data_IF_532923225049
#
_entry.id   IF_532923225049
#
_cell.length_a   1.000
_cell.length_b   1.000
_cell.length_c   1.000
_cell.angle_alpha   90.00
_cell.angle_beta   90.00
_cell.angle_gamma   90.00
#
_symmetry.space_group_name_H-M   'P 1'
#
loop_
_entity.id
_entity.type
_entity.pdbx_description
1 polymer ?
#
# COMPACT_ATOMS: atom_id res chain seq x y z
N UNK A 1 6.60 -4.67 -16.11
CA UNK A 1 6.17 -4.65 -15.19
C UNK A 1 4.63 -4.18 -15.54
N UNK A 2 3.73 -4.44 -14.55
CA UNK A 2 1.96 -4.21 -15.39
C UNK A 2 1.86 -2.65 -14.45
N UNK A 3 1.81 -1.78 -15.44
CA UNK A 3 1.29 -0.07 -14.77
C UNK A 3 -0.21 -0.57 -13.57
N UNK A 4 0.14 0.60 -13.08
CA UNK A 4 -1.64 1.11 -12.20
C UNK A 4 -2.53 1.50 -13.52
N UNK A 5 -3.81 1.01 -13.23
CA UNK A 5 -4.53 1.18 -14.40
C UNK A 5 -6.23 2.03 -13.97
N UNK A 6 -7.20 2.48 -14.77
CA UNK A 6 -7.75 3.38 -14.54
C UNK A 6 -9.25 2.04 -14.04
N UNK A 7 -8.78 0.79 -14.89
CA UNK A 7 -10.21 -0.35 -14.20
C UNK A 7 -9.57 -0.35 -12.46
N UNK A 8 -7.91 -0.22 -12.28
CA UNK A 8 -8.45 -0.48 -10.86
C UNK A 8 -8.34 0.74 -9.76
N UNK A 9 -8.54 1.66 -10.49
CA UNK A 9 -8.75 2.97 -9.46
C UNK A 9 -10.34 2.59 -9.39
N UNK A 10 -11.21 2.63 -10.15
CA UNK A 10 -12.49 2.67 -10.49
C UNK A 10 -13.14 1.22 -9.53
N UNK A 11 -12.66 0.14 -10.03
CA UNK A 11 -13.11 -0.80 -8.85
C UNK A 11 -12.56 -0.91 -7.69
N UNK A 12 -11.44 -0.17 -7.53
CA UNK A 12 -10.91 0.02 -5.86
C UNK A 12 -12.31 1.52 -5.76
N UNK A 13 -12.07 2.15 -5.89
CA UNK A 13 -13.27 3.24 -5.82
C UNK A 13 -14.64 2.70 -5.35
N UNK A 14 -15.12 2.06 -6.22
CA UNK A 14 -16.46 1.69 -6.34
C UNK A 14 -16.80 0.62 -4.86
N UNK A 15 -15.55 -0.32 -5.17
CA UNK A 15 -15.57 -1.06 -3.63
C UNK A 15 -15.30 -0.81 -2.60
N UNK A 16 -14.50 0.69 -1.97
CA UNK A 16 -14.57 1.22 -0.78
C UNK A 16 -15.51 2.50 -0.84
N UNK A 17 -16.53 2.69 -1.37
CA UNK A 17 -17.53 3.48 -1.40
C UNK A 17 -19.12 2.52 -0.75
N UNK A 18 -18.96 1.13 -1.69
CA UNK A 18 -19.53 0.33 -1.26
C UNK A 18 -19.34 -0.56 0.38
N UNK A 19 -18.02 -0.35 0.77
CA UNK A 19 -17.61 -0.56 1.91
C UNK A 19 -18.11 0.59 2.74
N UNK A 20 -18.15 1.53 2.69
CA UNK A 20 -18.22 3.21 3.68
C UNK A 20 -19.60 2.69 3.80
N UNK A 21 -20.96 2.76 2.69
CA UNK A 21 -21.97 2.48 2.85
C UNK A 21 -22.34 1.08 3.36
N UNK A 22 -21.53 0.10 3.89
CA UNK A 22 -22.33 -0.66 4.62
C UNK A 22 -22.38 -2.08 3.67
N UNK A 23 -22.07 -2.08 2.09
CA UNK A 23 -22.67 -3.04 0.75
C UNK A 23 -21.25 -3.31 0.66
N UNK A 24 -20.23 -3.48 0.80
CA UNK A 24 -19.41 -4.27 0.28
C UNK A 24 -19.82 -5.93 0.36
N UNK A 25 -19.85 -6.44 1.34
CA UNK A 25 -19.84 -7.51 1.64
C UNK A 25 -20.63 -8.78 0.43
N UNK A 26 -21.48 -8.47 -0.37
CA UNK A 26 -22.11 -8.94 -1.40
C UNK A 26 -21.23 -8.84 -2.43
N UNK A 27 -20.67 -7.73 -2.77
CA UNK A 27 -19.12 -7.67 -3.83
C UNK A 27 -18.42 -8.37 -3.91
N UNK A 28 -17.42 -8.61 -2.93
CA UNK A 28 -16.71 -9.45 -2.16
C UNK A 28 -17.29 -10.92 -2.33
N UNK A 29 -18.11 -11.30 -1.93
CA UNK A 29 -18.55 -12.48 -1.41
C UNK A 29 -18.90 -13.03 -3.53
N UNK A 30 -19.52 -12.28 -4.30
CA UNK A 30 -19.03 -12.68 -5.45
C UNK A 30 -17.94 -12.83 -6.17
N UNK A 31 -16.99 -11.69 -5.90
CA UNK A 31 -15.78 -11.91 -5.84
C UNK A 31 -14.85 -13.20 -5.59
N UNK A 32 -15.19 -13.63 -4.75
CA UNK A 32 -14.99 -14.65 -4.10
C UNK A 32 -15.12 -16.20 -4.49
N UNK A 33 -16.58 -16.06 -5.18
CA UNK A 33 -17.17 -17.13 -5.72
C UNK A 33 -16.36 -17.09 -7.50
N UNK A 34 -16.20 -16.04 -7.71
CA UNK A 34 -15.54 -16.01 -9.05
C UNK A 34 -14.22 -16.67 -9.30
N UNK A 35 -13.31 -16.07 -8.23
CA UNK A 35 -11.45 -16.65 -7.90
C UNK A 35 -11.89 -17.65 -7.58
N UNK A 36 -12.78 -18.53 -6.63
CA UNK A 36 -13.02 -19.74 -6.34
C UNK A 36 -13.37 -20.75 -7.71
N UNK A 37 -14.07 -20.15 -8.70
CA UNK A 37 -14.75 -21.11 -10.26
C UNK A 37 -13.30 -21.05 -11.05
N UNK A 38 -12.34 -19.67 -11.36
CA UNK A 38 -11.68 -19.57 -12.41
C UNK A 38 -10.40 -19.56 -11.43
N UNK A 39 -9.99 -20.59 -10.82
CA UNK A 39 -8.57 -20.67 -10.03
C UNK A 39 -7.46 -21.26 -10.97
N UNK A 40 -8.01 -21.03 -12.12
CA UNK A 40 -6.84 -21.33 -13.33
C UNK A 40 -6.63 -19.85 -14.15
N UNK A 41 -7.37 -18.91 -14.11
CA UNK A 41 -7.22 -17.48 -14.42
C UNK A 41 -6.50 -16.59 -12.66
N UNK A 42 -5.35 -16.23 -13.19
CA UNK A 42 -4.58 -15.68 -12.14
C UNK A 42 -4.98 -14.50 -12.26
N UNK A 43 -6.09 -13.76 -13.23
CA UNK A 43 -5.91 -11.91 -13.17
C UNK A 43 -7.44 -12.60 -12.23
N UNK A 44 -8.12 -13.36 -11.89
CA UNK A 44 -9.44 -13.18 -11.21
C UNK A 44 -9.58 -13.35 -9.94
N UNK A 45 -8.38 -13.12 -9.22
CA UNK A 45 -7.63 -13.29 -7.77
C UNK A 45 -7.81 -12.01 -7.27
N UNK A 46 -7.41 -10.74 -8.62
CA UNK A 46 -6.59 -9.68 -7.92
C UNK A 46 -7.74 -8.89 -7.63
N UNK A 47 -9.51 -8.59 -8.83
CA UNK A 47 -10.51 -7.94 -7.78
C UNK A 47 -10.76 -8.01 -6.71
N UNK A 48 -10.74 -9.01 -6.15
CA UNK A 48 -11.08 -9.92 -4.61
C UNK A 48 -10.50 -9.09 -3.62
N UNK A 49 -8.98 -9.54 -3.92
CA UNK A 49 -8.00 -9.18 -2.85
C UNK A 49 -7.92 -7.64 -3.14
N UNK A 50 -7.98 -6.83 -4.58
CA UNK A 50 -8.14 -5.08 -4.20
C UNK A 50 -9.52 -4.88 -3.37
N UNK A 51 -10.76 -5.37 -3.55
CA UNK A 51 -11.79 -5.19 -2.57
C UNK A 51 -11.89 -5.42 -1.44
N UNK A 52 -11.21 -6.43 -1.05
CA UNK A 52 -10.98 -6.44 0.31
C UNK A 52 -9.74 -5.60 1.15
N UNK A 53 -9.08 -5.27 0.47
CA UNK A 53 -7.77 -3.42 1.07
C UNK A 53 -9.44 -2.99 1.07
N UNK A 54 -9.90 -2.72 -0.28
CA UNK A 54 -10.94 -1.38 0.08
C UNK A 54 -11.35 -1.61 1.27
N UNK A 55 -12.44 -2.26 1.43
CA UNK A 55 -13.03 -2.91 2.97
C UNK A 55 -11.97 -2.22 3.90
N UNK A 56 -11.01 -3.02 4.41
CA UNK A 56 -9.55 -2.66 5.37
C UNK A 56 -9.90 -1.13 5.55
N UNK A 57 -9.12 -0.28 4.58
CA UNK A 57 -8.98 1.12 4.61
C UNK A 57 -10.17 1.87 4.39
N UNK A 58 -11.37 1.07 4.35
CA UNK A 58 -12.72 2.02 4.54
C UNK A 58 -13.09 2.96 5.85
N UNK A 59 -12.18 2.30 6.91
CA UNK A 59 -12.48 3.21 8.09
C UNK A 59 -13.86 2.45 9.17
N UNK A 60 -14.06 1.50 8.87
CA UNK A 60 -15.80 0.63 9.54
C UNK A 60 -15.33 -0.21 10.21
N UNK A 61 -15.84 0.08 11.62
CA UNK A 61 -15.23 -1.29 12.71
C UNK A 61 -16.21 -2.65 12.26
N UNK A 62 -17.45 -2.36 11.40
CA UNK A 62 -17.69 -4.20 11.05
C UNK A 62 -17.18 -4.90 10.22
N UNK A 63 -15.69 -4.17 9.35
CA UNK A 63 -15.09 -5.11 8.76
C UNK A 63 -13.42 -5.44 9.61
N UNK A 64 -13.60 -5.35 10.98
CA UNK A 64 -12.52 -5.89 11.19
C UNK A 64 -12.49 -7.44 11.50
N UNK A 65 -13.62 -8.47 11.31
CA UNK A 65 -13.31 -9.51 10.43
C UNK A 65 -12.54 -10.04 9.32
N UNK A 66 -12.00 -9.24 8.54
CA UNK A 66 -11.44 -9.44 7.44
C UNK A 66 -10.19 -10.21 7.19
N UNK A 67 -9.84 -11.32 6.86
CA UNK A 67 -8.79 -12.38 7.80
C UNK A 67 -7.54 -11.70 6.21
N UNK A 68 -6.44 -10.95 6.87
CA UNK A 68 -5.53 -10.91 6.44
C UNK A 68 -4.29 -11.49 5.43
N UNK A 69 -4.88 -12.72 6.15
CA UNK A 69 -4.31 -14.01 5.10
C UNK A 69 -5.05 -14.34 4.15
N UNK A 70 -6.33 -14.09 3.99
CA UNK A 70 -6.96 -14.28 2.70
C UNK A 70 -6.37 -13.34 1.48
N UNK A 71 -6.26 -12.45 2.20
CA UNK A 71 -5.56 -11.20 1.59
C UNK A 71 -3.94 -11.32 0.83
N UNK A 72 -3.07 -11.66 1.83
CA UNK A 72 -1.90 -11.65 1.63
C UNK A 72 -1.41 -13.29 0.42
N UNK A 73 -2.39 -14.18 0.59
CA UNK A 73 -2.64 -14.99 -0.14
C UNK A 73 -3.26 -15.13 -1.35
N UNK A 74 -4.21 -14.63 -2.07
CA UNK A 74 -4.98 -14.08 -3.07
C UNK A 74 -3.54 -13.57 -3.87
N UNK A 75 -3.35 -12.46 -3.31
CA UNK A 75 -1.98 -11.66 -4.03
C UNK A 75 -1.03 -12.21 -4.23
N UNK A 76 -0.13 -13.23 -3.53
CA UNK A 76 0.66 -14.27 -3.62
C UNK A 76 0.42 -14.93 -4.86
N UNK A 77 -0.60 -15.91 -4.95
CA UNK A 77 -1.33 -16.57 -6.22
C UNK A 77 -1.07 -15.79 -7.59
N UNK A 78 -1.77 -14.65 -7.10
CA UNK A 78 -1.26 -13.80 -8.43
C UNK A 78 0.14 -13.68 -8.80
N UNK A 79 0.58 -12.87 -7.52
CA UNK A 79 2.24 -12.63 -8.14
C UNK A 79 2.61 -13.78 -8.36
N UNK A 80 2.50 -14.91 -7.89
CA UNK A 80 2.94 -16.26 -8.61
C UNK A 80 3.06 -16.36 -9.96
N UNK A 81 2.05 -16.15 -10.44
CA UNK A 81 1.27 -16.35 -12.06
C UNK A 81 2.18 -15.36 -12.95
N UNK A 82 1.55 -14.30 -11.87
CA UNK A 82 2.30 -12.31 -12.84
C UNK A 82 2.94 -11.50 -11.76
N UNK A 83 4.57 -12.57 -12.11
CA UNK A 83 5.34 -11.46 -10.72
C UNK A 83 6.18 -10.03 -11.31
N UNK A 84 5.52 -9.80 -12.52
CA UNK A 84 5.39 -8.04 -12.51
C UNK A 84 4.55 -7.16 -12.62
N UNK A 85 3.47 -7.66 -11.35
CA UNK A 85 1.82 -6.96 -11.42
C UNK A 85 2.42 -6.08 -9.89
N UNK A 86 2.96 -5.00 -10.49
CA UNK A 86 3.09 -3.77 -9.00
C UNK A 86 2.13 -3.72 -8.43
N UNK A 87 0.90 -3.38 -8.59
CA UNK A 87 -0.08 -2.89 -7.80
C UNK A 87 -0.17 -3.92 -7.01
N UNK A 88 -0.22 -5.40 -7.26
CA UNK A 88 -0.66 -6.56 -6.16
C UNK A 88 0.46 -6.54 -5.42
N UNK A 89 2.26 -6.51 -5.63
CA UNK A 89 2.68 -6.62 -5.04
C UNK A 89 3.31 -5.31 -3.76
N UNK A 90 2.83 -4.06 -3.91
CA UNK A 90 2.55 -2.59 -3.42
C UNK A 90 1.49 -3.31 -2.25
N UNK A 91 0.20 -3.97 -2.65
CA UNK A 91 -0.79 -4.11 -1.48
C UNK A 91 -0.37 -5.20 -0.76
N UNK A 92 0.48 -5.74 -1.31
CA UNK A 92 0.78 -6.91 -0.19
C UNK A 92 1.69 -6.74 0.68
N UNK A 93 2.75 -5.93 0.53
CA UNK A 93 3.55 -4.97 1.41
C UNK A 93 3.08 -4.39 2.09
N UNK A 94 2.08 -3.19 1.61
CA UNK A 94 1.33 -2.45 2.84
C UNK A 94 0.35 -3.78 3.48
N UNK A 95 -0.14 -4.42 3.08
CA UNK A 95 -1.34 -4.88 4.00
C UNK A 95 -0.15 -5.74 5.34
N UNK A 96 0.56 -6.01 5.10
CA UNK A 96 2.03 -7.00 5.75
C UNK A 96 2.27 -5.78 6.51
N UNK A 97 2.41 -4.29 6.64
CA UNK A 97 2.61 -3.25 7.15
C UNK A 97 1.45 -2.81 8.13
N UNK A 98 0.28 -4.08 7.95
CA UNK A 98 -1.20 -3.13 9.17
C UNK A 98 -1.20 -3.79 9.98
N UNK A 99 0.25 -4.95 10.34
CA UNK A 99 0.38 -5.99 11.26
C UNK A 99 0.98 -4.82 12.49
N UNK A 100 0.45 -4.91 13.60
CA UNK A 100 1.13 -4.35 15.00
C UNK A 100 2.21 -4.59 15.04
N UNK A 101 3.48 -4.42 15.72
CA UNK A 101 4.45 -4.54 15.77
C UNK A 101 4.82 -5.13 17.22
N UNK A 102 3.79 -5.08 18.12
CA UNK A 102 4.24 -4.97 19.62
C UNK A 102 3.29 -5.99 20.34
N UNK A 103 2.37 -7.00 19.93
CA UNK A 103 1.84 -8.02 19.95
C UNK A 103 2.78 -8.93 20.62
N UNK A 104 2.76 -9.30 22.04
CA UNK A 104 3.68 -10.10 22.22
C UNK A 104 3.35 -11.48 21.99
N UNK A 105 1.75 -12.11 21.45
CA UNK A 105 1.46 -13.42 21.35
C UNK A 105 1.82 -13.59 19.95
N UNK A 106 2.22 -13.06 19.42
CA UNK A 106 2.46 -13.03 17.62
C UNK A 106 3.96 -12.84 17.29
N UNK A 107 4.72 -12.24 17.95
CA UNK A 107 5.94 -11.65 17.51
C UNK A 107 6.72 -11.98 16.56
N UNK A 108 7.19 -13.43 16.77
CA UNK A 108 7.96 -14.75 15.48
C UNK A 108 6.82 -14.57 14.10
N UNK A 109 5.73 -14.34 14.25
CA UNK A 109 4.83 -14.52 12.68
C UNK A 109 5.17 -13.26 12.27
N UNK A 110 4.59 -12.25 13.11
CA UNK A 110 5.01 -11.13 12.63
C UNK A 110 6.34 -10.57 12.33
N UNK A 111 7.69 -10.65 12.64
CA UNK A 111 8.58 -10.58 12.25
C UNK A 111 8.88 -11.27 10.48
N UNK A 112 8.48 -12.60 10.97
CA UNK A 112 8.11 -13.42 9.68
C UNK A 112 7.72 -12.41 8.63
N UNK A 113 6.95 -12.04 8.61
CA UNK A 113 6.04 -11.35 7.85
C UNK A 113 6.25 -10.03 7.35
N UNK A 114 7.01 -9.32 8.34
CA UNK A 114 7.88 -8.12 7.97
C UNK A 114 9.55 -8.31 6.81
N UNK A 115 9.86 -9.47 7.16
CA UNK A 115 10.78 -10.21 6.35
C UNK A 115 10.34 -10.29 5.06
N UNK A 116 9.45 -10.81 4.47
CA UNK A 116 8.65 -11.36 3.90
C UNK A 116 7.99 -9.55 3.12
N UNK A 117 8.04 -8.85 3.61
CA UNK A 117 7.44 -7.34 3.17
C UNK A 117 8.62 -6.70 2.83
N UNK A 118 10.07 -7.11 3.45
CA UNK A 118 11.23 -6.54 3.35
C UNK A 118 11.69 -6.96 1.69
N UNK A 119 11.72 -8.31 1.55
CA UNK A 119 12.32 -9.03 0.33
C UNK A 119 11.25 -8.75 -1.14
N UNK A 120 9.90 -8.62 -0.61
CA UNK A 120 9.26 -8.03 -1.53
C UNK A 120 9.17 -6.73 -2.47
N UNK A 121 9.38 -5.63 -1.37
CA UNK A 121 9.95 -3.96 -1.11
C UNK A 121 10.83 -3.76 -1.96
N UNK A 122 11.93 -5.23 -1.54
CA UNK A 122 13.59 -4.74 -2.38
C UNK A 122 13.21 -5.35 -3.78
N UNK A 123 12.74 -6.76 -4.09
CA UNK A 123 11.88 -6.78 -5.48
C UNK A 123 11.40 -5.74 -6.15
N UNK A 124 10.28 -5.25 -5.49
CA UNK A 124 9.35 -3.97 -6.41
C UNK A 124 10.11 -2.86 -7.09
N UNK A 125 11.24 -2.18 -5.65
CA UNK A 125 12.12 -1.40 -6.12
C UNK A 125 13.05 -2.04 -7.22
N UNK A 126 13.77 -3.09 -7.22
CA UNK A 126 14.33 -3.84 -8.32
C UNK A 126 13.69 -3.59 -9.73
N UNK A 127 12.61 -4.19 -9.63
CA UNK A 127 11.95 -4.37 -11.27
C UNK A 127 11.63 -2.94 -11.76
N UNK A 128 11.12 -1.89 -10.37
CA UNK A 128 10.85 -0.48 -10.96
C UNK A 128 12.02 0.47 -11.93
N UNK A 129 13.52 -0.21 -11.55
CA UNK A 129 14.33 0.05 -12.11
C UNK A 129 14.97 -0.04 -13.24
N UNK A 130 14.09 -1.13 -13.64
CA UNK A 130 14.68 -1.84 -15.11
C UNK A 130 13.18 -1.30 -15.85
N UNK A 131 12.41 0.00 -16.05
CA UNK A 131 11.11 0.35 -16.13
C UNK A 131 11.20 1.84 -16.25
N UNK A 132 10.81 2.29 -17.15
CA UNK A 132 10.81 3.84 -17.05
C UNK A 132 9.95 4.37 -15.82
N UNK A 133 10.11 5.42 -15.02
CA UNK A 133 9.95 6.10 -13.67
C UNK A 133 8.84 6.12 -14.23
N UNK A 134 7.65 6.29 -12.58
CA UNK A 134 6.17 6.37 -12.85
C UNK A 134 6.53 7.09 -11.41
N UNK A 135 5.17 7.87 -11.44
CA UNK A 135 5.24 9.07 -9.76
C UNK A 135 4.76 8.06 -9.07
N UNK A 136 3.93 6.62 -9.02
CA UNK A 136 4.00 6.28 -8.17
C UNK A 136 4.54 5.24 -7.44
N UNK A 137 5.82 5.30 -8.34
CA UNK A 137 6.95 4.42 -7.90
C UNK A 137 7.39 4.97 -6.21
N UNK A 138 7.44 6.44 -6.24
CA UNK A 138 8.08 6.53 -4.74
C UNK A 138 7.09 5.67 -3.73
N UNK A 139 6.13 5.23 -4.04
CA UNK A 139 4.97 4.99 -2.86
C UNK A 139 5.88 3.71 -2.61
N UNK A 140 6.60 2.92 -3.27
CA UNK A 140 7.32 1.80 -2.24
C UNK A 140 8.54 2.02 -1.65
N UNK A 141 9.29 3.10 -2.47
CA UNK A 141 10.61 3.59 -1.86
C UNK A 141 10.13 3.76 0.18
N UNK A 142 8.92 4.63 -0.38
CA UNK A 142 8.20 5.02 1.71
C UNK A 142 7.93 3.59 2.24
N UNK A 143 7.74 2.93 1.61
CA UNK A 143 7.62 1.81 1.70
C UNK A 143 8.23 0.61 2.62
N UNK A 144 9.36 1.21 1.42
CA UNK A 144 10.97 0.33 2.03
C UNK A 144 11.61 1.00 3.32
N UNK A 145 11.58 2.52 3.30
CA UNK A 145 11.99 2.84 4.24
C UNK A 145 11.11 2.65 5.55
N UNK A 146 9.83 2.70 5.68
CA UNK A 146 8.90 2.14 6.98
C UNK A 146 9.50 0.80 7.32
N UNK A 147 9.57 0.07 6.54
CA UNK A 147 10.00 -1.22 6.90
C UNK A 147 11.67 -1.40 7.75
N UNK A 148 12.46 -0.32 7.18
CA UNK A 148 13.46 -0.23 7.89
C UNK A 148 13.39 0.38 9.30
N UNK A 149 12.84 1.48 9.04
CA UNK A 149 12.30 2.24 10.55
C UNK A 149 11.61 1.51 11.45
N UNK A 150 10.58 0.96 11.43
CA UNK A 150 9.92 -0.09 12.14
C UNK A 150 10.90 -1.26 12.84
N UNK A 151 11.47 -1.77 11.97
CA UNK A 151 12.64 -2.43 11.72
C UNK A 151 13.43 -2.24 13.05
N UNK A 152 14.93 -1.85 13.00
CA UNK A 152 15.92 -1.67 13.31
C UNK A 152 16.01 -0.29 13.64
N UNK A 153 15.23 0.41 13.25
CA UNK A 153 15.50 2.43 13.62
C UNK A 153 16.13 2.63 12.82
N UNK A 154 17.30 2.09 11.98
CA UNK A 154 17.77 2.59 10.60
C UNK A 154 17.45 4.17 10.21
N UNK A 155 17.56 5.18 10.83
CA UNK A 155 17.32 6.62 10.14
C UNK A 155 18.20 6.94 8.95
N UNK A 156 19.48 6.55 9.07
CA UNK A 156 20.09 6.54 7.45
C UNK A 156 19.52 5.77 6.15
N UNK A 157 19.22 4.66 6.45
CA UNK A 157 18.84 3.80 5.39
C UNK A 157 17.49 4.40 5.13
N UNK A 158 16.51 5.09 6.48
CA UNK A 158 15.82 5.38 5.74
C UNK A 158 15.44 6.75 4.83
N UNK A 159 16.68 7.99 5.67
CA UNK A 159 16.22 8.98 4.71
C UNK A 159 17.00 8.66 3.58
N UNK A 160 18.17 8.23 3.42
CA UNK A 160 18.46 7.75 2.02
C UNK A 160 17.37 7.10 0.84
N UNK A 161 16.80 6.59 1.60
CA UNK A 161 15.06 6.13 0.30
C UNK A 161 14.33 7.17 0.40
N UNK A 162 14.30 8.26 0.93
CA UNK A 162 13.04 9.28 0.74
C UNK A 162 13.62 9.99 0.37
N UNK A 163 15.07 10.61 0.31
CA UNK A 163 15.75 11.21 -0.74
C UNK A 163 15.84 10.76 -2.07
N UNK A 164 16.28 9.57 -2.71
CA UNK A 164 16.53 8.48 -3.36
C UNK A 164 14.58 8.75 -4.14
N UNK A 165 13.57 8.72 -3.77
CA UNK A 165 12.71 8.99 -4.34
C UNK A 165 12.29 10.51 -4.55
N UNK A 166 12.73 11.32 -3.73
CA UNK A 166 12.47 12.98 -4.09
C UNK A 166 13.36 12.95 -5.22
N UNK A 167 14.17 12.85 -5.40
CA UNK A 167 14.97 12.86 -6.54
C UNK A 167 15.04 12.91 -7.85
N UNK A 168 13.86 11.81 -7.79
CA UNK A 168 13.07 11.26 -9.11
C UNK A 168 12.39 12.31 -9.41
N UNK A 169 11.32 12.09 -10.71
CA UNK A 169 10.06 13.08 -11.55
C UNK A 169 9.20 12.97 -11.15
N UNK A 170 8.38 13.98 -9.73
CA UNK A 170 7.17 14.27 -9.07
C UNK A 170 6.13 14.85 -10.06
N UNK A 171 5.13 13.84 -10.35
CA UNK A 171 3.94 14.75 -10.78
C UNK A 171 2.68 14.25 -9.98
N UNK A 172 1.36 14.28 -10.09
CA UNK A 172 0.26 14.37 -9.50
C UNK A 172 -0.14 12.85 -9.94
N UNK A 173 -0.33 11.88 -8.78
CA UNK A 173 -0.77 10.84 -9.22
C UNK A 173 -2.59 10.98 -9.04
N UNK A 174 -2.87 10.89 -10.61
CA UNK A 174 -3.85 11.15 -10.90
C UNK A 174 -4.85 9.65 -10.60
N UNK A 175 -5.29 9.06 -9.48
CA UNK A 175 -5.85 7.96 -8.77
C UNK A 175 -6.40 8.54 -7.56
N UNK A 176 -7.51 9.19 -7.47
CA UNK A 176 -8.65 9.43 -5.99
C UNK A 176 -8.45 8.48 -4.83
N UNK A 177 -8.87 7.29 -5.29
CA UNK A 177 -9.16 6.08 -4.60
C UNK A 177 -7.63 5.88 -4.13
N UNK A 178 -7.04 5.32 -4.65
CA UNK A 178 -6.05 4.46 -4.55
C UNK A 178 -5.44 5.34 -3.64
N UNK A 179 -4.92 6.34 -4.17
CA UNK A 179 -4.38 7.36 -3.81
C UNK A 179 -4.72 7.53 -1.95
N UNK A 180 -5.81 7.25 -1.65
CA UNK A 180 -6.13 6.79 -0.23
C UNK A 180 -5.07 5.94 0.21
N UNK A 181 -4.89 4.84 -0.41
CA UNK A 181 -3.73 3.45 -0.32
C UNK A 181 -2.70 3.63 -0.57
N UNK A 182 -1.46 4.17 -1.10
CA UNK A 182 -1.06 4.74 -1.75
C UNK A 182 -0.12 5.73 -1.15
N UNK A 183 -0.43 7.05 -0.45
CA UNK A 183 -0.11 7.87 0.24
C UNK A 183 0.08 7.39 1.69
N UNK A 184 -0.52 6.37 1.89
CA UNK A 184 -0.27 5.18 3.35
C UNK A 184 0.67 5.57 4.00
N UNK A 185 1.91 5.03 3.33
CA UNK A 185 3.26 5.10 4.03
C UNK A 185 3.73 6.83 4.26
N UNK A 186 3.29 7.73 3.03
CA UNK A 186 3.77 8.84 3.60
C UNK A 186 2.79 9.55 4.30
N UNK A 187 1.81 9.49 4.61
CA UNK A 187 0.89 9.78 6.17
C UNK A 187 1.80 9.34 7.52
N UNK A 188 2.20 8.17 7.35
CA UNK A 188 2.74 6.99 8.57
C UNK A 188 3.72 7.74 9.19
N UNK A 189 5.02 8.30 8.06
CA UNK A 189 6.08 8.21 8.15
C UNK A 189 5.95 9.90 8.65
N UNK A 190 5.38 10.63 8.40
CA UNK A 190 4.81 12.21 8.75
C UNK A 190 4.26 12.40 10.01
N UNK A 191 3.45 11.30 10.78
CA UNK A 191 3.01 11.04 11.52
C UNK A 191 4.23 10.79 13.07
N UNK A 192 4.95 10.26 12.66
CA UNK A 192 6.35 9.64 13.67
C UNK A 192 6.89 11.26 13.91
N UNK A 193 7.55 11.41 15.05
CA UNK A 193 7.89 12.57 15.84
C UNK A 193 9.49 12.63 15.31
N UNK A 194 9.79 12.24 14.69
CA UNK A 194 11.50 12.05 15.03
C UNK A 194 11.92 11.54 13.43
N UNK A 195 10.80 11.14 12.72
CA UNK A 195 10.92 10.47 11.41
C UNK A 195 12.08 11.73 10.37
N UNK A 196 13.02 11.30 9.55
CA UNK A 196 13.97 11.69 8.70
C UNK A 196 13.32 12.29 7.84
N UNK A 197 14.40 13.14 6.92
CA UNK A 197 13.54 13.91 5.75
C UNK A 197 12.20 14.37 5.88
N UNK A 198 11.92 14.91 6.60
CA UNK A 198 10.32 15.00 7.37
C UNK A 198 9.79 16.23 6.03
N UNK A 199 11.05 17.23 6.11
CA UNK A 199 10.40 18.64 5.22
C UNK A 199 10.37 17.89 3.50
N UNK A 200 11.62 17.25 3.09
CA UNK A 200 11.33 16.50 1.87
C UNK A 200 10.40 15.64 1.81
N UNK A 201 9.93 14.54 2.86
CA UNK A 201 8.90 13.77 2.84
C UNK A 201 7.43 15.07 2.70
N UNK A 202 7.23 15.72 3.37
CA UNK A 202 6.19 16.67 3.20
C UNK A 202 6.02 17.29 1.67
N UNK A 203 7.19 17.90 0.89
CA UNK A 203 6.92 18.17 -0.18
C UNK A 203 7.00 17.13 -0.79
N UNK A 204 7.45 16.18 -1.65
CA UNK A 204 6.73 14.91 -2.45
C UNK A 204 5.82 14.65 -1.92
N UNK A 205 5.15 14.24 -0.72
CA UNK A 205 3.32 13.95 -0.64
C UNK A 205 2.69 15.23 -1.01
N UNK A 206 2.54 16.10 -0.58
CA UNK A 206 1.90 17.11 -1.45
C UNK A 206 1.96 17.37 -2.96
N UNK A 207 3.39 16.87 -3.44
CA UNK A 207 3.43 17.11 -5.06
C UNK A 207 2.26 15.69 -5.43
N UNK A 208 2.52 14.49 -4.79
CA UNK A 208 2.18 13.26 -5.53
C UNK A 208 0.79 13.40 -5.29
N UNK A 209 0.70 13.85 -3.82
CA UNK A 209 -1.32 13.59 -3.51
C UNK A 209 -1.71 15.25 -3.41
N UNK A 210 -1.50 16.00 -4.08
CA UNK A 210 -2.19 17.28 -3.77
C UNK A 210 -4.22 17.28 -3.31
N UNK A 211 -4.67 16.16 -3.69
CA UNK A 211 -5.99 16.02 -3.67
C UNK A 211 -6.22 14.97 -2.39
N UNK A 212 -5.71 15.08 -2.21
CA UNK A 212 -5.65 13.54 -1.01
C UNK A 212 -6.24 14.80 0.35
N UNK A 213 -7.55 14.30 0.75
CA UNK A 213 -7.41 15.36 1.95
C UNK A 213 -6.77 14.62 3.47
N UNK A 214 -6.84 13.94 3.20
CA UNK A 214 -5.39 13.27 4.73
C UNK A 214 -4.05 14.03 4.63
N UNK A 215 -3.87 13.86 3.46
CA UNK A 215 -2.37 14.52 3.37
C UNK A 215 -2.45 16.21 3.31
N UNK A 216 -3.68 16.48 3.06
CA UNK A 216 -4.12 18.23 3.29
C UNK A 216 -4.03 18.64 4.74
N UNK A 217 -4.86 17.52 5.75
CA UNK A 217 -4.48 17.52 6.95
C UNK A 217 -3.56 17.33 7.72
N UNK A 218 -3.14 16.45 7.09
CA UNK A 218 -1.54 16.16 7.81
C UNK A 218 -0.37 17.12 7.79
N UNK A 219 -0.45 18.00 6.43
CA UNK A 219 0.53 19.24 6.18
C UNK A 219 0.56 20.12 7.13
N UNK A 220 -1.08 20.73 7.28
CA UNK A 220 -1.57 21.69 7.97
C UNK A 220 -1.45 21.49 9.24
N UNK A 221 -1.54 20.06 9.46
CA UNK A 221 -1.48 19.64 11.33
C UNK A 221 0.45 20.04 11.60
N UNK A 222 0.75 19.66 10.86
CA UNK A 222 2.38 19.82 10.98
C UNK A 222 3.13 21.45 10.76
N UNK A 223 2.17 22.25 9.96
CA UNK A 223 2.32 23.37 9.59
C UNK A 223 2.22 24.19 10.91
N UNK A 224 1.67 23.56 11.88
CA UNK A 224 0.92 24.56 13.11
C UNK A 224 1.59 23.94 14.40
N UNK A 225 2.83 23.13 14.17
CA UNK A 225 3.85 22.37 14.81
C UNK A 225 5.37 23.31 15.13
#
# INVERSE_FOLDING_TARGET
MLPVTRADEELFGTALMAARLGRARPIVAQLRKRYEKEWDDPLSGFPYALSMVAMLVSGRDDHHEFDYTEVVETLSDLLYQEPGHWLARFLRIHTRTLLPVETDEHKVYIAAERTRAAADVAELISRQAETAWQPWFACAYLLAARLEWEGDRDEATAAGLIEAAAAQPASPIAFPSLGGVLCAPFVWYFGEPDAPARETLGRLMGTLFPDQPTVRRVITAGAAR
#
